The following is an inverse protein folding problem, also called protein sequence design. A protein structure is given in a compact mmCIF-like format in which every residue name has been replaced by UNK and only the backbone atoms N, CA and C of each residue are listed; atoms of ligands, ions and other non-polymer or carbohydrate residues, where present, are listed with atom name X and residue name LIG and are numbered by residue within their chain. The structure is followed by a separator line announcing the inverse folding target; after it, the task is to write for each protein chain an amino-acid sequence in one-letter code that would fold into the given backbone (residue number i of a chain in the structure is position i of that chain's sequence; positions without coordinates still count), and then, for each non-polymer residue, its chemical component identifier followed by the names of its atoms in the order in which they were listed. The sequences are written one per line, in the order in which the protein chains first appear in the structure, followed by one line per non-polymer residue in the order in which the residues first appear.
data_IF_880676928240
#
_entry.id   IF_880676928240
#
_cell.length_a   1.000
_cell.length_b   1.000
_cell.length_c   1.000
_cell.angle_alpha   90.00
_cell.angle_beta   90.00
_cell.angle_gamma   90.00
#
_symmetry.space_group_name_H-M   'P 1'
#
loop_
_entity.id
_entity.type
_entity.pdbx_description
1 polymer ?
#
# COMPACT_ATOMS: atom_id res chain seq x y z
N UNK A 1 -42.09 4.20 -3.66
CA UNK A 1 -41.70 3.00 -4.49
C UNK A 1 -41.62 3.33 -5.95
N UNK A 2 -40.17 4.12 -6.25
CA UNK A 2 -39.69 4.44 -6.93
C UNK A 2 -39.18 2.84 -7.80
N UNK A 3 -39.61 3.09 -9.29
CA UNK A 3 -39.73 1.98 -10.20
C UNK A 3 -37.79 1.85 -9.88
N UNK A 4 -36.30 0.80 -9.20
CA UNK A 4 -35.74 1.02 -9.38
C UNK A 4 -35.05 0.39 -11.08
N UNK A 5 -34.09 1.73 -11.46
CA UNK A 5 -33.58 1.27 -12.76
C UNK A 5 -32.98 -0.18 -13.22
N UNK A 6 -34.38 -0.85 -14.01
CA UNK A 6 -33.78 -2.01 -14.53
C UNK A 6 -32.59 -2.31 -15.13
N UNK A 7 -32.02 -1.10 -15.58
CA UNK A 7 -30.40 -1.29 -16.47
C UNK A 7 -29.66 -1.52 -15.34
N UNK A 8 -28.76 -2.47 -15.51
CA UNK A 8 -27.37 -2.57 -14.42
C UNK A 8 -26.69 -1.48 -14.78
N UNK A 9 -25.64 -0.70 -13.99
CA UNK A 9 -24.79 0.44 -13.71
C UNK A 9 -23.32 0.05 -15.02
N UNK A 10 -23.08 -1.13 -15.62
CA UNK A 10 -22.57 -1.79 -16.04
C UNK A 10 -23.08 -1.89 -17.68
N UNK A 11 -24.17 -1.82 -17.98
CA UNK A 11 -25.17 -1.95 -18.83
C UNK A 11 -25.42 -0.49 -19.61
N UNK A 12 -25.40 0.70 -18.46
CA UNK A 12 -25.47 1.97 -18.49
C UNK A 12 -23.65 2.07 -19.27
N UNK A 13 -22.97 1.79 -18.46
CA UNK A 13 -21.34 2.45 -19.06
C UNK A 13 -21.37 2.28 -20.40
N UNK A 14 -21.63 0.48 -20.96
CA UNK A 14 -21.41 0.62 -21.99
C UNK A 14 -22.07 1.05 -23.24
N UNK A 15 -23.21 1.23 -23.02
CA UNK A 15 -24.10 1.87 -24.04
C UNK A 15 -23.64 3.49 -23.78
N UNK A 16 -23.20 4.19 -22.47
CA UNK A 16 -23.17 5.35 -22.55
C UNK A 16 -21.67 5.36 -23.66
N UNK A 17 -20.80 4.73 -23.31
CA UNK A 17 -19.47 4.93 -24.12
C UNK A 17 -19.48 4.84 -25.13
N UNK A 18 -19.95 3.17 -25.71
CA UNK A 18 -20.50 3.24 -27.22
C UNK A 18 -20.84 4.36 -28.03
N UNK A 19 -22.02 5.06 -27.35
CA UNK A 19 -22.72 5.86 -28.24
C UNK A 19 -21.25 7.33 -27.69
N UNK A 20 -20.39 7.55 -27.70
CA UNK A 20 -19.46 8.39 -27.80
C UNK A 20 -18.26 7.82 -28.58
N UNK A 21 -18.15 6.48 -29.19
CA UNK A 21 -17.15 5.51 -29.86
C UNK A 21 -15.87 5.08 -29.08
N UNK A 22 -16.14 5.05 -28.12
CA UNK A 22 -15.16 4.53 -26.99
C UNK A 22 -15.33 2.76 -27.67
N UNK A 23 -14.41 2.22 -27.10
CA UNK A 23 -14.21 0.78 -27.04
C UNK A 23 -15.23 0.29 -25.75
N UNK A 24 -15.78 -0.83 -25.89
CA UNK A 24 -15.94 -1.75 -24.30
C UNK A 24 -15.66 -2.80 -24.33
N UNK A 25 -14.18 -2.74 -24.65
CA UNK A 25 -13.57 -4.31 -24.77
C UNK A 25 -12.94 -4.91 -23.31
N UNK A 26 -12.70 -5.84 -23.08
CA UNK A 26 -12.54 -6.11 -21.26
C UNK A 26 -11.38 -6.94 -21.39
N UNK A 27 -10.58 -6.95 -20.05
CA UNK A 27 -9.74 -7.79 -20.40
C UNK A 27 -9.18 -8.47 -18.79
N UNK A 28 -9.05 -9.84 -19.32
CA UNK A 28 -8.66 -10.31 -18.03
C UNK A 28 -7.69 -9.95 -16.77
N UNK A 29 -7.79 -9.37 -15.57
CA UNK A 29 -7.03 -8.71 -15.01
C UNK A 29 -5.28 -9.79 -15.07
N UNK A 30 -5.23 -10.95 -14.81
CA UNK A 30 -4.94 -11.89 -14.71
C UNK A 30 -3.35 -12.23 -15.52
N UNK A 31 -3.63 -11.57 -17.20
CA UNK A 31 -3.36 -11.97 -18.22
C UNK A 31 -2.98 -10.04 -18.59
N UNK A 32 -2.77 -9.23 -17.61
CA UNK A 32 -2.24 -7.90 -17.77
C UNK A 32 -1.18 -7.40 -17.12
N UNK A 33 -0.48 -6.59 -17.03
CA UNK A 33 0.40 -6.01 -16.18
C UNK A 33 0.15 -5.69 -14.86
N UNK A 34 -1.54 -5.25 -14.88
CA UNK A 34 -2.23 -5.02 -13.14
C UNK A 34 -1.89 -6.34 -12.22
N UNK A 35 -1.71 -7.63 -12.79
CA UNK A 35 -0.98 -8.74 -11.89
C UNK A 35 0.12 -8.94 -11.94
N UNK A 36 0.79 -8.78 -10.72
CA UNK A 36 2.42 -8.76 -10.23
C UNK A 36 1.98 -9.56 -8.97
N UNK A 37 3.30 -10.35 -9.12
CA UNK A 37 4.04 -11.07 -7.47
C UNK A 37 4.67 -10.33 -6.85
N UNK A 38 3.47 -10.23 -5.42
CA UNK A 38 3.56 -9.96 -3.99
C UNK A 38 4.96 -9.73 -3.90
N UNK A 39 5.97 -8.24 -3.46
CA UNK A 39 7.30 -8.79 -3.60
C UNK A 39 7.69 -9.00 -2.07
N UNK A 40 8.23 -9.01 -1.38
CA UNK A 40 9.02 -9.62 0.02
C UNK A 40 8.74 -8.92 0.86
N UNK A 41 8.97 -7.40 0.35
CA UNK A 41 8.94 -6.09 1.23
C UNK A 41 7.36 -6.03 1.04
N UNK A 42 6.66 -5.79 0.24
CA UNK A 42 5.04 -6.28 0.13
C UNK A 42 4.38 -6.71 1.33
N UNK A 43 4.73 -7.85 1.55
CA UNK A 43 4.21 -9.14 2.42
C UNK A 43 4.88 -8.60 3.78
N UNK A 44 6.03 -8.46 3.66
CA UNK A 44 6.35 -8.19 5.04
C UNK A 44 6.01 -6.79 6.00
N UNK A 45 5.62 -5.72 5.04
CA UNK A 45 5.17 -4.38 5.11
C UNK A 45 3.34 -4.66 5.65
N UNK A 46 2.57 -5.72 5.81
CA UNK A 46 1.63 -6.09 5.73
C UNK A 46 1.37 -6.56 7.04
N UNK A 47 0.50 -5.83 8.03
CA UNK A 47 0.37 -6.60 9.38
C UNK A 47 -1.49 -6.19 9.61
N UNK A 48 -1.91 -6.80 11.04
CA UNK A 48 -3.39 -6.25 11.08
C UNK A 48 -3.05 -5.28 11.41
N UNK A 49 -2.13 -4.67 12.28
CA UNK A 49 -2.48 -2.88 12.76
C UNK A 49 -2.41 -2.21 11.77
N UNK A 50 -1.96 -2.33 10.44
CA UNK A 50 -1.98 -1.47 9.64
C UNK A 50 -3.83 -1.63 9.20
N UNK A 51 -4.36 -2.57 9.05
CA UNK A 51 -5.76 -2.61 9.16
C UNK A 51 -6.38 -1.89 10.26
N UNK A 52 -6.15 -2.17 11.75
CA UNK A 52 -6.95 -1.79 12.54
C UNK A 52 -6.79 -0.18 12.71
N UNK A 53 -5.61 0.85 12.28
CA UNK A 53 -4.95 1.91 11.61
C UNK A 53 -6.28 2.73 10.67
N UNK A 54 -6.08 1.93 9.63
CA UNK A 54 -7.19 2.65 8.73
C UNK A 54 -8.73 2.86 9.23
N UNK A 55 -9.33 1.15 9.88
CA UNK A 55 -10.64 1.06 10.87
C UNK A 55 -11.10 2.50 11.42
N UNK A 56 -9.53 2.72 12.45
CA UNK A 56 -10.01 3.59 13.78
C UNK A 56 -9.88 5.71 12.89
N UNK A 57 -9.57 5.23 11.70
CA UNK A 57 -9.10 6.40 11.19
C UNK A 57 -7.75 7.54 11.42
N UNK A 58 -7.09 6.31 12.05
CA UNK A 58 -5.78 7.09 12.20
C UNK A 58 -4.82 7.70 11.53
N UNK A 59 -5.22 9.01 10.06
CA UNK A 59 -4.47 9.15 9.73
C UNK A 59 -2.96 9.64 9.60
N UNK A 60 -2.68 10.19 10.46
CA UNK A 60 -1.55 10.70 10.94
C UNK A 60 -0.51 9.35 11.21
N UNK A 61 -1.05 8.50 11.85
CA UNK A 61 0.18 7.29 12.21
C UNK A 61 -0.21 6.25 10.64
N UNK A 62 -0.90 6.22 9.80
CA UNK A 62 -0.95 5.33 8.80
C UNK A 62 0.06 6.32 8.25
N UNK A 63 0.37 7.84 7.96
CA UNK A 63 1.13 8.61 7.34
C UNK A 63 2.30 8.29 7.64
N UNK A 64 2.78 8.32 8.96
CA UNK A 64 4.02 8.32 9.26
C UNK A 64 4.46 6.31 9.03
N UNK A 65 3.72 5.48 9.17
CA UNK A 65 4.30 4.36 9.06
C UNK A 65 4.69 4.07 7.94
N UNK A 66 3.56 5.06 6.83
CA UNK A 66 4.21 5.03 5.37
C UNK A 66 5.61 5.34 4.74
N UNK A 67 5.89 6.48 5.35
CA UNK A 67 6.99 7.31 5.56
C UNK A 67 8.26 6.70 6.19
N UNK A 68 7.63 5.42 7.15
CA UNK A 68 9.00 4.89 7.36
C UNK A 68 9.97 4.10 6.64
N UNK A 69 9.64 3.51 5.86
CA UNK A 69 10.07 2.55 4.26
C UNK A 69 9.50 1.24 4.83
N UNK A 70 8.53 1.03 5.21
CA UNK A 70 7.40 0.26 5.13
C UNK A 70 7.20 0.42 2.98
N UNK A 71 6.60 -1.06 2.34
CA UNK A 71 6.28 -1.07 1.15
C UNK A 71 5.46 0.02 1.21
N UNK A 72 5.30 0.65 0.08
CA UNK A 72 3.95 1.64 -0.17
C UNK A 72 2.47 0.73 -0.19
N UNK A 73 3.00 -0.52 -0.82
CA UNK A 73 1.53 -1.16 -1.25
C UNK A 73 2.00 -2.71 -0.42
N UNK A 74 1.47 -2.21 0.59
CA UNK A 74 1.77 -3.34 1.73
C UNK A 74 0.75 -4.52 1.28
N UNK A 75 0.49 -5.67 1.22
CA UNK A 75 -0.20 -7.08 0.80
C UNK A 75 -0.29 -8.27 1.77
N UNK A 76 -1.26 -8.73 1.63
CA UNK A 76 -1.33 -10.17 2.46
C UNK A 76 -0.62 -10.91 1.46
N UNK A 77 -0.58 -12.62 1.23
CA UNK A 77 0.19 -13.77 0.68
C UNK A 77 -0.96 -13.89 -0.08
N UNK A 78 -2.29 -13.30 -0.29
CA UNK A 78 -3.00 -13.52 -1.82
C UNK A 78 -3.12 -12.61 -2.18
N UNK A 79 -2.15 -11.25 -2.16
CA UNK A 79 -1.87 -10.22 -3.26
C UNK A 79 -3.00 -8.93 -2.90
N UNK A 80 -4.16 -9.56 -1.71
CA UNK A 80 -4.88 -8.51 -1.05
C UNK A 80 -4.09 -7.20 -0.25
N UNK A 81 -4.14 -6.17 -1.33
CA UNK A 81 -3.61 -4.66 -0.70
C UNK A 81 -4.04 -4.66 0.41
N UNK A 82 -3.36 -3.38 1.34
CA UNK A 82 -4.36 -2.77 1.87
C UNK A 82 -5.12 -1.80 1.21
N UNK A 83 -4.96 -0.80 0.01
CA UNK A 83 -5.60 -0.53 -0.61
C UNK A 83 -7.26 -1.06 -1.09
N UNK A 84 -7.03 -2.34 -1.41
CA UNK A 84 -8.03 -3.46 -1.23
C UNK A 84 -9.56 -3.06 0.21
N UNK A 85 -8.97 -3.26 1.07
CA UNK A 85 -9.43 -2.93 2.51
C UNK A 85 -9.86 -1.49 2.34
N UNK A 86 -9.11 -0.61 2.11
CA UNK A 86 -9.45 0.81 2.68
C UNK A 86 -10.41 1.35 1.26
N UNK A 87 -10.33 0.68 0.01
CA UNK A 87 -11.67 0.93 -1.05
C UNK A 87 -12.88 0.29 -0.29
N UNK A 88 -13.38 -0.93 0.58
CA UNK A 88 -13.67 -1.37 0.72
C UNK A 88 -14.95 -1.16 1.80
N UNK A 89 -13.82 -0.10 2.66
CA UNK A 89 -14.27 0.59 3.95
C UNK A 89 -14.88 2.22 3.43
N UNK A 90 -14.67 2.52 2.02
CA UNK A 90 -14.86 3.77 1.26
C UNK A 90 -13.83 5.04 2.05
N UNK A 91 -12.98 4.53 2.74
CA UNK A 91 -12.40 5.85 3.55
C UNK A 91 -11.22 6.56 2.71
N UNK A 92 -11.89 7.36 2.05
CA UNK A 92 -11.52 8.77 1.29
C UNK A 92 -10.06 9.30 1.32
N UNK A 93 -10.03 9.33 3.48
CA UNK A 93 -8.95 10.11 3.84
C UNK A 93 -7.56 8.94 3.56
N UNK A 94 -7.58 7.60 4.24
CA UNK A 94 -6.78 6.83 4.19
C UNK A 94 -6.58 6.19 2.68
N UNK A 95 -7.21 6.27 1.54
CA UNK A 95 -6.62 6.78 -0.01
C UNK A 95 -6.02 7.66 -0.13
N UNK A 96 -6.48 8.78 0.58
CA UNK A 96 -5.32 9.75 -0.32
C UNK A 96 -3.97 10.20 0.14
N UNK A 97 -4.07 9.19 1.82
CA UNK A 97 -2.75 9.57 2.63
C UNK A 97 -2.07 8.54 1.77
N UNK A 98 -2.26 7.32 1.09
CA UNK A 98 -1.64 6.28 0.55
C UNK A 98 -1.07 6.63 -1.02
N UNK A 99 -1.59 7.35 -1.70
CA UNK A 99 -1.64 8.29 -2.65
C UNK A 99 -0.45 8.96 -2.78
N UNK A 100 -0.34 10.03 -1.74
CA UNK A 100 0.26 10.77 -1.07
C UNK A 100 1.84 9.94 -0.94
N UNK A 101 1.71 8.58 -0.44
CA UNK A 101 2.99 7.96 -0.04
C UNK A 101 3.63 7.10 -1.02
N UNK A 102 2.55 7.22 -2.30
CA UNK A 102 3.27 6.45 -3.62
C UNK A 102 2.49 5.11 -3.86
N UNK A 103 1.75 4.59 -3.46
CA UNK A 103 0.91 3.88 -3.32
C UNK A 103 0.26 3.59 -5.18
N UNK A 104 0.85 2.58 -5.48
CA UNK A 104 -0.36 2.20 -7.22
C UNK A 104 -1.55 1.93 -6.82
N UNK A 105 -2.00 1.97 -7.66
CA UNK A 105 -3.57 1.76 -7.71
C UNK A 105 -3.70 0.39 -8.91
N UNK A 106 -2.65 0.26 -9.58
CA UNK A 106 -2.15 -0.82 -10.31
C UNK A 106 -2.14 -2.15 -9.57
N UNK A 107 -2.58 -2.54 -9.12
CA UNK A 107 -2.29 -3.51 -7.70
C UNK A 107 -3.92 -4.85 -8.35
N UNK A 108 -3.39 -6.18 -8.14
CA UNK A 108 -4.94 -7.00 -8.12
C UNK A 108 -4.42 -8.20 -6.96
N UNK A 109 -5.17 -8.83 -6.62
CA UNK A 109 -5.02 -9.87 -5.89
C UNK A 109 -5.41 -11.36 -6.90
N UNK A 110 -5.38 -12.42 -6.15
CA UNK A 110 -4.84 -13.43 -6.61
C UNK A 110 -6.18 -14.05 -7.73
N UNK A 111 -7.54 -13.01 -7.07
CA UNK A 111 -8.39 -13.37 -7.98
C UNK A 111 -8.52 -12.51 -9.01
N UNK A 112 -7.54 -11.59 -9.25
CA UNK A 112 -7.40 -10.34 -10.42
C UNK A 112 -8.66 -9.59 -9.90
N UNK A 113 -8.71 -9.75 -8.48
CA UNK A 113 -9.90 -8.15 -8.41
C UNK A 113 -9.03 -7.05 -8.45
N UNK A 114 -8.91 -5.86 -8.31
CA UNK A 114 -8.91 -4.44 -8.33
C UNK A 114 -9.32 -3.73 -7.24
N UNK A 115 -8.53 -2.74 -6.60
CA UNK A 115 -9.25 -2.31 -5.47
C UNK A 115 -10.10 -1.47 -5.72
N UNK A 116 -10.94 -0.97 -6.94
CA UNK A 116 -11.95 -0.47 -7.50
C UNK A 116 -13.48 -1.64 -7.77
N UNK A 117 -12.67 -2.88 -7.55
CA UNK A 117 -13.75 -4.27 -7.53
C UNK A 117 -14.48 -4.18 -6.05
N UNK A 118 -13.54 -3.78 -4.94
CA UNK A 118 -13.84 -3.63 -3.84
C UNK A 118 -14.32 -2.35 -3.50
N UNK A 119 -14.07 -1.15 -4.32
CA UNK A 119 -14.97 -0.33 -3.86
C UNK A 119 -16.15 -0.27 -4.30
N UNK A 120 -16.49 -1.14 -5.13
CA UNK A 120 -17.91 -1.01 -5.88
C UNK A 120 -18.86 -2.38 -5.24
N UNK A 121 -18.22 -3.17 -4.31
CA UNK A 121 -18.47 -4.47 -3.73
C UNK A 121 -18.95 -3.47 -1.85
N UNK A 122 -18.89 -2.33 -1.84
CA UNK A 122 -18.75 -1.39 -0.46
C UNK A 122 -19.95 -1.77 -0.04
N UNK A 123 -20.46 -1.32 1.39
CA UNK A 123 -21.77 -1.56 2.06
C UNK A 123 -22.65 -0.39 1.54
N UNK A 124 -21.96 0.74 1.27
CA UNK A 124 -22.46 2.05 1.09
C UNK A 124 -21.55 2.26 -0.36
N UNK A 125 -22.47 2.66 -1.41
CA UNK A 125 -21.78 3.46 -2.82
C UNK A 125 -20.77 4.64 -2.15
N UNK A 126 -19.08 4.18 -2.06
CA UNK A 126 -18.19 5.13 -1.90
C UNK A 126 -17.86 5.72 -3.05
N UNK A 127 -18.69 6.47 -3.94
CA UNK A 127 -18.68 7.47 -5.12
C UNK A 127 -17.33 8.58 -5.07
N UNK A 128 -16.80 8.75 -3.98
CA UNK A 128 -15.89 9.59 -3.26
C UNK A 128 -14.52 8.90 -4.16
N UNK A 129 -14.26 7.77 -3.14
CA UNK A 129 -13.23 6.88 -3.46
C UNK A 129 -13.21 6.38 -5.15
N UNK A 130 -14.47 6.34 -5.29
CA UNK A 130 -14.56 5.98 -6.77
C UNK A 130 -13.89 7.36 -7.94
N UNK A 131 -14.59 8.11 -7.47
CA UNK A 131 -14.01 9.47 -7.81
C UNK A 131 -12.24 9.72 -7.87
N UNK A 132 -11.60 9.27 -7.02
CA UNK A 132 -10.33 9.53 -6.57
C UNK A 132 -9.84 8.32 -7.64
N UNK A 133 -10.11 6.99 -7.64
CA UNK A 133 -9.11 6.17 -8.54
C UNK A 133 -9.92 6.18 -10.06
N UNK A 134 -10.59 6.92 -10.36
CA UNK A 134 -11.07 7.15 -11.91
C UNK A 134 -10.54 8.58 -12.27
N UNK A 135 -10.10 8.96 -11.66
CA UNK A 135 -9.33 10.64 -11.64
C UNK A 135 -7.60 9.59 -11.98
N UNK A 136 -7.19 8.73 -11.29
CA UNK A 136 -5.77 8.36 -11.61
C UNK A 136 -5.42 7.37 -12.77
N UNK A 137 -6.46 6.27 -12.47
CA UNK A 137 -6.23 5.22 -13.49
C UNK A 137 -8.17 4.62 -13.31
N UNK A 138 -9.12 5.26 -14.87
CA UNK A 138 -10.21 5.28 -15.31
C UNK A 138 -10.26 3.48 -16.35
N UNK A 139 -8.84 2.72 -16.16
CA UNK A 139 -9.02 1.66 -17.10
C UNK A 139 -9.18 0.07 -16.37
N UNK A 140 -9.12 0.79 -15.04
CA UNK A 140 -9.81 -0.49 -13.79
C UNK A 140 -11.08 -0.62 -14.16
N UNK A 141 -12.00 0.20 -14.57
CA UNK A 141 -13.38 0.00 -15.11
C UNK A 141 -13.34 -1.61 -15.83
N UNK A 142 -12.43 -1.78 -16.79
CA UNK A 142 -12.70 -2.86 -18.09
C UNK A 142 -11.92 -3.88 -17.88
N UNK A 143 -11.47 -4.25 -16.44
CA UNK A 143 -10.64 -4.91 -15.90
C UNK A 143 -11.43 -6.04 -15.33
N UNK A 144 -11.59 -7.32 -15.49
CA UNK A 144 -12.58 -8.31 -15.15
C UNK A 144 -11.57 -9.50 -14.13
N UNK A 145 -12.42 -10.15 -13.15
CA UNK A 145 -11.56 -10.98 -12.41
C UNK A 145 -11.64 -12.73 -13.08
N UNK A 146 -11.13 -13.24 -12.01
CA UNK A 146 -10.93 -14.77 -12.26
C UNK A 146 -12.53 -15.01 -12.68
N UNK A 147 -13.41 -14.63 -12.40
CA UNK A 147 -14.73 -15.43 -12.85
C UNK A 147 -15.77 -14.36 -14.09
N UNK A 148 -14.67 -13.32 -14.82
CA UNK A 148 -15.35 -12.59 -15.28
C UNK A 148 -16.31 -11.38 -14.99
N UNK A 149 -16.02 -11.11 -13.73
CA UNK A 149 -17.06 -10.25 -13.02
C UNK A 149 -16.13 -8.60 -13.42
N UNK A 150 -16.65 -7.53 -13.73
CA UNK A 150 -16.37 -6.20 -13.92
C UNK A 150 -16.55 -5.44 -12.73
N UNK A 151 -15.61 -4.35 -12.38
CA UNK A 151 -15.87 -3.74 -11.05
C UNK A 151 -17.64 -3.44 -10.23
N UNK A 152 -18.29 -2.94 -11.80
CA UNK A 152 -19.79 -2.44 -11.65
C UNK A 152 -20.55 -3.33 -11.55
N UNK A 153 -20.17 -4.73 -11.89
CA UNK A 153 -21.22 -5.88 -11.76
C UNK A 153 -21.16 -6.54 -10.22
N UNK A 154 -20.24 -5.47 -9.23
CA UNK A 154 -20.36 -5.65 -7.53
C UNK A 154 -21.43 -5.09 -6.88
N UNK A 155 -21.83 -3.92 -7.65
CA UNK A 155 -22.80 -3.17 -6.92
C UNK A 155 -24.35 -3.67 -6.67
N UNK A 156 -24.65 -3.47 -5.19
CA UNK A 156 -25.69 -4.45 -5.10
C UNK A 156 -26.81 -3.13 -5.97
N UNK A 157 -27.82 -3.65 -6.33
CA UNK A 157 -29.01 -3.89 -7.26
C UNK A 157 -29.80 -2.57 -6.47
N UNK A 158 -30.05 -2.50 -4.74
CA UNK A 158 -30.21 -1.11 -4.22
C UNK A 158 -29.64 0.27 -4.62
N UNK A 159 -28.09 0.36 -4.93
CA UNK A 159 -27.14 1.46 -5.18
C UNK A 159 -27.39 1.78 -6.34
N UNK A 160 -28.09 1.17 -7.66
CA UNK A 160 -28.18 1.33 -9.13
C UNK A 160 -28.52 2.62 -9.10
N UNK A 161 -29.25 3.12 -8.52
CA UNK A 161 -30.19 4.53 -8.27
C UNK A 161 -29.00 5.54 -8.36
N UNK A 162 -27.80 5.67 -7.49
CA UNK A 162 -26.88 6.72 -7.03
C UNK A 162 -25.57 6.38 -7.72
N UNK A 163 -25.46 4.88 -8.65
CA UNK A 163 -24.41 5.19 -9.67
C UNK A 163 -25.02 5.29 -11.20
N UNK A 164 -25.90 5.52 -11.75
CA UNK A 164 -26.68 5.87 -12.97
C UNK A 164 -26.15 7.66 -12.87
N UNK A 165 -27.13 8.05 -12.22
CA UNK A 165 -26.29 9.50 -12.38
C UNK A 165 -25.15 9.97 -11.95
N UNK A 166 -24.70 9.20 -11.18
CA UNK A 166 -23.01 9.57 -11.03
C UNK A 166 -22.14 9.55 -12.42
N UNK A 167 -22.54 8.63 -13.24
CA UNK A 167 -21.90 8.49 -14.46
C UNK A 167 -22.46 9.52 -15.65
N UNK A 168 -23.54 9.08 -15.47
CA UNK A 168 -24.03 10.82 -15.90
C UNK A 168 -23.60 11.85 -16.14
N UNK A 169 -23.20 12.21 -14.22
CA UNK A 169 -23.07 13.84 -14.36
C UNK A 169 -21.66 13.77 -14.63
N UNK A 170 -20.75 12.87 -14.96
CA UNK A 170 -18.84 12.44 -15.26
C UNK A 170 -19.04 12.13 -16.28
N UNK A 171 -19.91 11.64 -17.19
CA UNK A 171 -19.45 11.03 -18.81
C UNK A 171 -18.60 11.98 -19.33
N UNK A 172 -18.78 13.31 -19.40
CA UNK A 172 -18.31 14.15 -20.28
C UNK A 172 -16.50 14.52 -19.52
N UNK A 173 -16.53 14.28 -18.29
CA UNK A 173 -15.05 14.24 -17.84
C UNK A 173 -14.03 13.39 -18.11
N UNK A 174 -14.35 12.01 -17.82
CA UNK A 174 -13.67 10.71 -18.59
C UNK A 174 -13.75 10.62 -19.44
N UNK A 175 -15.35 10.42 -20.36
CA UNK A 175 -15.29 9.95 -21.70
C UNK A 175 -16.28 11.32 -23.08
N UNK A 176 -15.22 12.09 -22.49
CA UNK A 176 -15.70 13.42 -23.69
C UNK A 176 -15.71 12.62 -25.24
N UNK A 177 -17.10 13.41 -25.96
CA UNK A 177 -17.70 13.27 -27.45
C UNK A 177 -16.54 13.07 -28.12
N UNK A 178 -16.40 11.78 -28.73
CA UNK A 178 -15.53 11.92 -29.81
C UNK A 178 -16.55 12.02 -31.40
N UNK A 179 -17.55 12.04 -31.00
CA UNK A 179 -18.23 12.22 -32.70
C UNK A 179 -18.12 13.37 -33.12
N UNK A 180 -17.64 14.40 -32.57
CA UNK A 180 -17.63 15.87 -32.95
C UNK A 180 -16.56 16.73 -33.33
N UNK A 181 -15.38 16.34 -32.89
CA UNK A 181 -14.22 16.70 -33.84
C UNK A 181 -13.19 15.54 -34.09
N UNK A 182 -12.72 15.93 -35.30
CA UNK A 182 -11.82 15.02 -36.28
C UNK A 182 -10.51 15.01 -35.06
N UNK A 183 -10.50 14.20 -33.76
CA UNK A 183 -8.99 13.53 -33.52
C UNK A 183 -9.22 12.39 -33.63
N UNK A 184 -7.55 11.97 -33.94
CA UNK A 184 -7.46 10.90 -34.64
C UNK A 184 -7.54 9.30 -33.64
N UNK A 185 -7.40 8.43 -33.91
CA UNK A 185 -7.63 7.43 -33.73
C UNK A 185 -7.09 6.46 -31.92
N UNK A 186 -5.82 7.67 -31.92
CA UNK A 186 -4.79 7.37 -30.95
C UNK A 186 -4.98 6.81 -29.46
N UNK A 187 -6.53 7.03 -28.90
CA UNK A 187 -6.10 6.28 -27.73
C UNK A 187 -7.51 5.09 -27.67
N UNK A 188 -7.91 4.69 -28.60
CA UNK A 188 -8.53 3.65 -29.33
C UNK A 188 -7.58 2.21 -29.09
N UNK A 189 -6.63 2.50 -28.78
CA UNK A 189 -5.78 1.02 -28.29
C UNK A 189 -5.76 0.88 -27.00
N UNK A 190 -5.95 -0.67 -26.64
CA UNK A 190 -5.71 -0.79 -24.78
C UNK A 190 -4.91 -0.34 -24.30
N UNK A 191 -5.02 0.61 -23.32
CA UNK A 191 -3.87 1.35 -22.39
C UNK A 191 -2.81 0.06 -22.34
N UNK A 192 -1.10 0.44 -22.51
CA UNK A 192 -0.49 -0.33 -22.36
C UNK A 192 -0.49 -1.64 -21.22
N UNK A 193 -0.48 -1.60 -20.67
CA UNK A 193 -0.46 -2.34 -19.55
C UNK A 193 -1.48 -3.49 -19.79
N UNK A 194 -2.31 -3.13 -20.26
CA UNK A 194 -3.34 -4.67 -20.96
C UNK A 194 -2.93 -5.21 -21.74
N UNK A 195 -1.31 -4.94 -22.94
CA UNK A 195 -1.26 -5.33 -23.41
C UNK A 195 -0.14 -6.41 -23.27
N UNK A 196 0.91 -5.80 -21.61
CA UNK A 196 2.03 -6.52 -21.03
C UNK A 196 1.77 -7.67 -20.34
N UNK A 197 2.50 -8.42 -20.50
CA UNK A 197 2.70 -10.06 -19.74
C UNK A 197 2.23 -9.51 -18.03
N UNK A 198 1.21 -10.38 -17.44
CA UNK A 198 1.51 -10.18 -16.16
C UNK A 198 2.94 -10.60 -15.78
N UNK A 199 3.06 -10.03 -14.41
CA UNK A 199 4.43 -9.95 -13.54
C UNK A 199 5.53 -8.85 -14.41
N UNK A 200 5.44 -8.28 -15.60
CA UNK A 200 5.98 -7.41 -16.86
C UNK A 200 6.39 -6.39 -16.01
N UNK A 201 5.62 -5.68 -14.62
CA UNK A 201 5.71 -4.57 -14.05
C UNK A 201 5.34 -4.50 -12.98
N UNK A 202 6.60 -4.99 -11.88
CA UNK A 202 6.72 -5.36 -10.82
C UNK A 202 6.59 -3.77 -9.98
N UNK A 203 5.63 -3.35 -8.57
CA UNK A 203 6.06 -2.29 -8.14
C UNK A 203 7.25 -2.15 -7.32
N UNK A 204 7.86 -0.86 -8.19
CA UNK A 204 8.86 -0.79 -7.32
C UNK A 204 8.98 -0.42 -5.58
N UNK A 205 10.33 -0.75 -4.92
CA UNK A 205 10.23 -0.58 -3.59
C UNK A 205 10.24 1.07 -3.23
N UNK A 206 9.92 1.80 -2.22
CA UNK A 206 10.17 2.86 -2.05
C UNK A 206 11.85 3.51 -1.84
N UNK A 207 12.45 4.72 -2.19
CA UNK A 207 13.77 4.68 -1.93
C UNK A 207 14.49 4.73 -0.56
N UNK A 208 13.67 4.87 0.51
CA UNK A 208 13.84 4.77 1.74
C UNK A 208 13.58 3.33 2.16
N UNK A 209 13.32 1.98 1.69
CA UNK A 209 12.67 0.55 1.64
C UNK A 209 13.89 -0.22 3.36
N UNK A 210 13.15 -0.28 4.38
CA UNK A 210 13.38 -0.90 5.19
C UNK A 210 13.88 -2.24 4.34
N UNK A 211 14.35 -3.32 5.23
CA UNK A 211 14.82 -4.70 5.43
C UNK A 211 13.40 -5.26 5.55
N UNK A 212 13.03 -6.66 5.43
CA UNK A 212 12.02 -7.67 5.16
C UNK A 212 11.66 -7.44 6.82
N UNK A 213 12.65 -7.61 7.63
CA UNK A 213 12.60 -7.86 8.95
C UNK A 213 12.35 -6.34 9.71
N UNK A 214 13.26 -5.33 9.85
CA UNK A 214 13.11 -4.56 10.32
C UNK A 214 11.18 -3.62 9.61
N UNK A 215 10.61 -4.21 8.50
CA UNK A 215 9.52 -3.57 7.93
C UNK A 215 8.24 -4.60 8.63
N UNK A 216 8.67 -5.57 9.13
CA UNK A 216 7.57 -6.40 10.22
C UNK A 216 7.77 -6.17 11.28
N UNK A 217 9.01 -5.38 11.69
CA UNK A 217 8.75 -4.93 13.45
C UNK A 217 8.40 -3.49 13.23
N UNK A 218 8.00 -3.25 12.32
CA UNK A 218 7.35 -1.26 12.24
C UNK A 218 5.68 -2.17 11.48
N UNK A 219 5.66 -2.92 11.08
CA UNK A 219 4.47 -3.20 10.59
C UNK A 219 3.50 -3.33 11.64
N UNK A 220 4.14 -4.29 12.44
CA UNK A 220 3.30 -5.34 13.89
C UNK A 220 3.35 -3.98 14.96
N UNK A 221 4.13 -3.21 15.00
CA UNK A 221 3.98 -1.75 16.16
C UNK A 221 5.24 -2.25 17.14
N UNK A 222 6.06 -3.46 16.83
CA UNK A 222 7.07 -3.82 17.62
C UNK A 222 8.50 -2.51 17.67
N UNK A 223 8.58 -2.12 17.07
CA UNK A 223 9.36 -0.96 16.22
C UNK A 223 8.50 0.27 16.25
N UNK A 224 9.57 1.34 16.17
CA UNK A 224 9.18 2.68 16.19
C UNK A 224 10.05 3.01 14.78
N UNK A 225 8.87 3.87 13.80
CA UNK A 225 9.52 4.04 12.43
C UNK A 225 11.19 5.00 12.60
N UNK A 226 11.52 5.83 13.39
CA UNK A 226 12.54 6.31 13.82
C UNK A 226 13.91 5.28 14.31
N UNK A 227 13.58 4.42 14.77
CA UNK A 227 14.38 3.25 15.50
C UNK A 227 14.96 2.26 14.22
N UNK A 228 13.85 1.88 13.49
CA UNK A 228 14.43 1.24 12.21
C UNK A 228 15.32 1.69 11.28
N UNK A 229 15.24 2.89 11.06
CA UNK A 229 15.62 3.97 10.28
C UNK A 229 16.85 4.46 10.55
N UNK A 230 16.67 4.25 12.43
CA UNK A 230 18.78 4.97 13.06
C UNK A 230 19.27 3.02 12.29
N UNK A 231 18.40 2.09 12.93
CA UNK A 231 19.46 0.59 12.71
C UNK A 231 19.85 0.27 11.07
N UNK A 232 18.88 0.65 10.46
CA UNK A 232 19.09 0.82 8.96
C UNK A 232 20.51 1.71 8.41
N UNK A 233 20.86 2.56 9.21
CA UNK A 233 21.80 3.62 8.32
C UNK A 233 22.92 3.07 9.55
N UNK A 234 22.80 2.52 10.78
CA UNK A 234 23.82 1.93 11.37
C UNK A 234 24.94 0.78 10.71
N UNK A 235 24.01 -0.15 10.13
CA UNK A 235 24.09 -1.31 9.38
C UNK A 235 24.70 -0.96 8.34
N UNK A 236 24.44 -0.02 7.06
CA UNK A 236 24.99 0.42 6.54
C UNK A 236 26.91 0.97 6.45
N UNK A 237 26.58 1.72 7.73
CA UNK A 237 28.06 2.35 8.17
C UNK A 237 29.17 1.67 7.87
N UNK A 238 28.71 0.28 8.79
CA UNK A 238 29.63 -1.14 9.04
C UNK A 238 30.15 -1.49 8.13
N UNK A 239 28.86 -1.89 6.61
CA UNK A 239 29.29 -2.63 5.27
C UNK A 239 30.15 -1.70 4.77
N UNK A 240 30.16 -0.22 4.68
CA UNK A 240 31.23 0.68 4.29
C UNK A 240 32.95 1.05 5.08
N UNK A 241 32.88 0.28 6.08
CA UNK A 241 34.48 0.39 6.62
C UNK A 241 34.76 -0.37 6.06
N UNK A 242 34.75 -1.81 6.27
CA UNK A 242 35.68 -2.66 5.70
C UNK A 242 35.92 -2.68 3.87
N UNK A 243 35.70 -2.06 2.91
CA UNK A 243 36.02 -1.76 1.67
C UNK A 243 37.21 -0.89 1.71
N UNK A 244 38.07 -0.51 2.34
CA UNK A 244 38.98 0.37 2.12
C UNK A 244 40.56 -0.17 2.47
N UNK A 245 40.77 -1.67 2.93
CA UNK A 245 41.96 -1.93 3.09
C UNK A 245 42.52 -3.03 2.45
N UNK A 246 42.28 -3.21 1.30
CA UNK A 246 43.04 -4.56 0.52
C UNK A 246 43.03 -3.63 -1.21
N UNK A 247 44.15 -3.23 -1.14
CA UNK A 247 44.68 -3.15 -2.59
C UNK A 247 46.40 -2.08 -2.24
N UNK A 248 47.12 -2.59 -1.89
CA UNK A 248 48.24 -2.44 -1.97
C UNK A 248 49.80 -3.30 -1.84
N UNK A 249 49.71 -3.88 -2.38
CA UNK A 249 50.96 -4.69 -2.30
C UNK A 249 51.35 -4.86 -3.83
N UNK A 250 52.76 -3.77 -4.06
CA UNK A 250 53.34 -4.13 -4.76
C UNK A 250 53.91 -5.23 -5.91
N UNK A 251 54.07 -5.93 -6.87
CA UNK A 251 54.64 -7.13 -7.53
C UNK A 251 55.41 -6.40 -8.20
N UNK A 252 56.58 -6.58 -8.38
CA UNK A 252 57.42 -6.24 -9.54
C UNK A 252 57.71 -8.05 -10.28
N UNK A 253 58.00 -8.11 -11.55
CA UNK A 253 58.77 -8.99 -11.64
C UNK A 253 58.57 -9.78 -13.23
N UNK A 254 58.82 -9.61 -14.18
CA UNK A 254 59.48 -10.61 -15.23
C UNK A 254 59.04 -11.41 -15.95
N UNK A 255 58.03 -11.34 -17.22
CA UNK A 255 59.55 -11.68 -18.47
C UNK A 255 59.32 -12.82 -19.57
N UNK A 256 59.13 -13.17 -20.42
CA UNK A 256 59.56 -14.52 -21.57
C UNK A 256 57.96 -15.05 -22.00
N UNK A 257 58.56 -14.99 -23.46
CA UNK A 257 58.16 -15.98 -24.24
C UNK A 257 56.96 -16.93 -24.24
N UNK A 258 57.17 -17.53 -25.95
CA UNK A 258 57.25 -17.31 -27.29
C UNK A 258 56.29 -18.62 -27.94
N UNK A 259 55.95 -18.35 -28.99
CA UNK A 259 55.30 -19.52 -29.98
C UNK A 259 54.44 -20.44 -29.49
N UNK A 260 53.67 -21.16 -30.31
CA UNK A 260 53.12 -21.37 -31.70
C UNK A 260 52.45 -22.51 -32.08
N UNK A 261 51.38 -22.44 -33.10
CA UNK A 261 50.93 -23.77 -34.09
C UNK A 261 49.85 -24.51 -33.10
N UNK A 262 48.82 -24.55 -33.99
CA UNK A 262 47.81 -25.51 -33.98
C UNK A 262 47.41 -27.35 -33.36
N UNK A 263 46.35 -27.31 -33.34
CA UNK A 263 45.31 -28.62 -33.94
C UNK A 263 43.52 -28.44 -33.15
N UNK A 264 43.12 -28.47 -34.17
CA UNK A 264 41.88 -28.80 -34.17
C UNK A 264 41.44 -29.96 -33.22
N UNK A 265 39.92 -30.13 -32.44
CA UNK A 265 39.85 -31.31 -32.08
C UNK A 265 37.94 -31.16 -31.59
N UNK A 266 37.47 -31.43 -32.52
CA UNK A 266 35.65 -31.71 -31.47
C UNK A 266 35.45 -32.50 -30.30
N UNK A 267 35.06 -32.03 -29.87
CA UNK A 267 33.91 -33.23 -28.62
C UNK A 267 33.81 -32.59 -27.16
N UNK A 268 32.45 -32.57 -26.97
CA UNK A 268 31.63 -32.92 -25.88
C UNK A 268 31.67 -31.94 -24.70
N UNK A 269 30.49 -32.09 -23.96
CA UNK A 269 30.49 -31.52 -22.73
C UNK A 269 30.39 -29.83 -22.44
N UNK A 270 29.47 -29.34 -22.21
CA UNK A 270 29.25 -27.76 -21.37
C UNK A 270 28.54 -28.03 -19.99
N UNK A 271 29.26 -28.62 -19.19
CA UNK A 271 28.99 -28.74 -17.86
C UNK A 271 29.22 -26.40 -18.13
N UNK A 272 27.83 -26.31 -17.39
CA UNK A 272 28.25 -24.97 -16.53
C UNK A 272 27.70 -25.07 -15.39
N UNK A 273 28.82 -25.03 -14.68
CA UNK A 273 28.96 -24.95 -12.98
C UNK A 273 28.80 -23.73 -12.95
N UNK A 274 28.31 -23.06 -12.05
CA UNK A 274 28.40 -21.90 -10.88
C UNK A 274 28.25 -20.35 -11.70
N UNK A 275 27.26 -19.62 -10.81
CA UNK A 275 27.35 -18.45 -10.64
C UNK A 275 26.19 -18.18 -9.35
N UNK A 276 26.84 -18.90 -8.32
CA UNK A 276 26.68 -18.84 -6.90
C UNK A 276 26.98 -17.16 -6.66
N UNK A 277 25.48 -16.38 -7.24
CA UNK A 277 25.31 -15.24 -6.04
C UNK A 277 25.08 -15.52 -5.01
N UNK A 278 26.56 -15.66 -3.86
CA UNK A 278 26.37 -15.53 -2.44
C UNK A 278 25.72 -14.06 -2.46
N UNK A 279 24.88 -13.87 -2.51
CA UNK A 279 24.44 -12.58 -1.22
C UNK A 279 24.55 -13.68 0.13
N UNK A 280 25.68 -12.88 0.48
CA UNK A 280 26.00 -13.08 2.10
C UNK A 280 25.13 -12.80 3.26
N UNK A 281 24.15 -13.79 3.38
CA UNK A 281 23.23 -13.74 4.14
C UNK A 281 23.87 -13.84 5.67
N UNK A 282 23.91 -12.71 6.42
CA UNK A 282 24.60 -12.44 7.79
C UNK A 282 23.56 -13.74 7.98
N UNK A 283 24.15 -14.06 9.04
CA UNK A 283 23.60 -15.83 9.79
C UNK A 283 22.61 -15.45 10.60
N UNK A 284 21.29 -15.79 10.26
CA UNK A 284 20.39 -15.91 11.56
C UNK A 284 20.42 -14.75 12.84
N UNK A 285 21.70 -16.03 13.00
CA UNK A 285 22.01 -16.21 14.30
C UNK A 285 22.69 -15.22 15.21
N UNK A 286 23.35 -14.22 14.28
CA UNK A 286 23.65 -13.02 14.49
C UNK A 286 22.79 -11.80 14.91
N UNK A 287 21.60 -11.95 14.07
CA UNK A 287 20.53 -10.63 14.00
C UNK A 287 19.65 -11.19 14.76
N UNK A 288 19.42 -12.61 15.25
CA UNK A 288 18.84 -12.87 16.53
C UNK A 288 19.36 -12.51 17.83
N UNK A 289 21.03 -12.30 17.66
CA UNK A 289 21.42 -12.21 19.11
C UNK A 289 21.44 -10.15 18.93
N UNK A 290 21.46 -9.72 18.42
CA UNK A 290 20.81 -8.27 17.98
C UNK A 290 19.75 -8.26 18.26
N UNK A 291 18.55 -8.69 17.77
CA UNK A 291 17.53 -8.57 18.45
C UNK A 291 17.17 -9.30 20.05
N UNK A 292 17.78 -10.06 20.23
CA UNK A 292 18.03 -10.96 21.68
C UNK A 292 18.12 -9.85 22.88
N UNK A 293 19.43 -8.71 22.37
CA UNK A 293 20.18 -7.97 23.13
C UNK A 293 18.59 -6.63 23.04
N UNK A 294 18.34 -6.03 22.18
CA UNK A 294 17.69 -5.10 21.95
C UNK A 294 16.16 -5.30 22.58
N UNK A 295 15.57 -6.80 22.65
CA UNK A 295 14.47 -7.15 23.49
C UNK A 295 14.16 -7.07 24.98
N UNK A 296 15.15 -7.47 25.41
CA UNK A 296 15.79 -7.55 27.14
C UNK A 296 16.08 -6.30 27.53
N UNK A 297 16.73 -4.85 27.10
CA UNK A 297 16.30 -3.88 27.20
C UNK A 297 15.39 -3.22 27.27
N UNK A 298 14.12 -3.67 26.57
CA UNK A 298 13.12 -2.99 26.52
C UNK A 298 11.73 -3.23 27.96
N UNK A 299 12.29 -4.22 28.50
CA UNK A 299 11.12 -4.91 29.62
C UNK A 299 11.49 -3.61 31.15
N UNK A 300 10.12 -2.63 31.14
CA UNK A 300 10.18 -2.31 32.22
C UNK A 300 9.91 -3.37 33.28
N UNK A 301 10.88 -3.59 34.95
CA UNK A 301 10.67 -4.21 35.41
C UNK A 301 9.50 -3.86 36.26
N UNK A 302 8.70 -5.40 36.66
CA UNK A 302 7.43 -5.56 37.54
C UNK A 302 7.85 -5.87 38.73
N UNK A 303 8.00 -5.05 39.49
CA UNK A 303 7.91 -5.45 41.15
C UNK A 303 7.79 -3.82 41.89
N UNK A 304 6.62 -3.53 42.76
CA UNK A 304 6.22 -4.26 43.72
C UNK A 304 4.53 -3.54 44.63
N UNK A 305 3.78 -4.30 44.39
CA UNK A 305 2.40 -4.28 45.27
C UNK A 305 1.72 -2.97 46.15
N UNK A 306 0.64 -2.30 46.03
CA UNK A 306 -0.19 -2.17 47.06
C UNK A 306 0.22 -1.95 48.52
N UNK A 307 -0.49 -0.91 49.03
CA UNK A 307 -1.37 -0.47 49.89
C UNK A 307 -1.59 0.89 49.98
N UNK A 308 -3.10 0.86 50.00
CA UNK A 308 -3.58 2.08 51.15
C UNK A 308 -2.99 3.38 51.98
N UNK A 309 -3.90 4.24 51.70
CA UNK A 309 -3.84 5.57 53.40
C UNK A 309 -3.54 7.06 52.53
N UNK A 310 -4.71 7.27 52.77
CA UNK A 310 -4.34 8.85 53.38
C UNK A 310 -3.25 9.53 53.84
N UNK A 311 -2.75 10.42 53.42
CA UNK A 311 -2.52 11.69 53.92
C UNK A 311 -2.87 13.06 53.80
N UNK A 312 -3.31 13.51 54.43
CA UNK A 312 -3.74 15.45 54.80
C UNK A 312 -2.33 15.86 54.86
N UNK A 313 -2.52 17.40 54.38
CA UNK A 313 -1.43 18.73 55.23
C UNK A 313 -0.39 18.67 54.25
N UNK A 314 -0.36 20.30 54.08
CA UNK A 314 0.48 21.06 54.26
C UNK A 314 -0.46 22.37 53.61
N UNK A 315 -0.44 23.71 54.65
CA UNK A 315 -1.20 24.55 54.57
C UNK A 315 -0.03 25.56 54.39
N UNK A 316 -0.32 26.77 53.21
CA UNK A 316 0.16 27.72 53.38
C UNK A 316 -1.01 29.07 53.26
N UNK A 317 -1.01 29.67 54.28
CA UNK A 317 -1.82 30.97 54.41
C UNK A 317 -1.33 32.43 53.76
N UNK A 318 -2.26 32.97 53.26
CA UNK A 318 -3.07 34.13 53.31
C UNK A 318 -4.21 34.77 53.33
N UNK A 319 -4.99 34.61 54.58
CA UNK A 319 -5.54 36.37 54.48
C UNK A 319 -6.37 37.00 53.99
N UNK A 320 -7.84 36.71 53.90
CA UNK A 320 -8.86 37.83 54.59
C UNK A 320 -9.30 38.66 53.50
N UNK A 321 -10.92 39.62 54.02
CA UNK A 321 -12.15 38.55 53.93
C UNK A 321 -12.94 39.21 53.71
N UNK A 322 -14.29 38.79 53.27
CA UNK A 322 -15.77 39.27 53.40
C UNK A 322 -16.17 39.96 52.27
N UNK A 323 -17.31 39.64 51.47
CA UNK A 323 -18.86 40.11 52.02
C UNK A 323 -19.62 39.43 51.08
N UNK A 324 -20.69 39.36 51.54
CA UNK A 324 -22.53 38.95 51.39
C UNK A 324 -23.16 39.31 49.84
N UNK A 325 -23.24 38.67 49.40
CA UNK A 325 -24.56 38.48 48.82
C UNK A 325 -25.31 37.86 48.00
N UNK A 326 -26.36 36.91 48.36
CA UNK A 326 -27.39 36.36 47.83
C UNK A 326 -28.74 37.03 47.65
N UNK A 327 -29.77 36.92 46.54
CA UNK A 327 -30.48 35.88 46.64
C UNK A 327 -30.83 35.39 44.79
N UNK A 328 -31.66 34.38 45.02
CA UNK A 328 -32.73 34.25 43.92
C UNK A 328 -33.41 34.27 43.27
N UNK A 329 -32.79 33.44 42.09
CA UNK A 329 -34.27 33.30 40.91
C UNK A 329 -34.33 31.86 41.01
N UNK A 330 -35.38 31.36 41.37
CA UNK A 330 -36.06 30.21 40.85
C UNK A 330 -37.05 30.31 39.53
N UNK A 331 -37.06 29.46 38.90
CA UNK A 331 -38.61 29.55 37.69
C UNK A 331 -38.40 27.66 37.61
N UNK A 332 -39.35 27.61 38.23
CA UNK A 332 -39.85 25.73 37.33
C UNK A 332 -40.86 25.98 37.14
N UNK A 333 -41.50 24.79 36.38
CA UNK A 333 -42.97 24.49 35.28
C UNK A 333 -42.84 24.03 33.97
N UNK A 334 -42.22 22.76 33.66
CA UNK A 334 -43.39 21.46 34.04
C UNK A 334 -43.95 21.29 32.03
N UNK A 335 -43.76 20.48 31.47
CA UNK A 335 -45.27 19.68 31.06
C UNK A 335 -45.40 20.23 29.95
N UNK A 336 -45.48 18.86 28.84
CA UNK A 336 -46.23 17.92 27.96
C UNK A 336 -45.40 17.03 27.57
#
# INVERSE_FOLDING_TARGET
LEEGSTVSPQAFLDTMISARGYSTARFETLHTAYYNMPTPLQQASYDVYLIEVVKKGGMETLRSLMKSGISPNPCNKFGESLLHTVCRLGNVDALRVMLECGTSLQVSDDYGRTPLHDACWAVKPALTVVDVILSHDPNLLYLEDSRGALPLSYIRREHWCAWIPYFRARKDMYWPDLSGHGMPPREQSPPALFMERPFSAPLPDPANALTCELAKLVASRQMLPGEAQFLKYSMMEEEGSYRSDTESEEFEGSDDDESGSDSELDSDEFDDEDEDGSYYSLEEDEMADILSTLTARAVPSKEDKTATGQQKYLFSHTSTPRNDTVPLLKVCVRGL
#
